data_IF_596896811169
#
_entry.id   IF_596896811169
#
_cell.length_a   1.000
_cell.length_b   1.000
_cell.length_c   1.000
_cell.angle_alpha   90.00
_cell.angle_beta   90.00
_cell.angle_gamma   90.00
#
_symmetry.space_group_name_H-M   'P 1'
#
loop_
_entity.id
_entity.type
_entity.pdbx_description
1 polymer ?
#
# COMPACT_ATOMS: atom_id res chain seq x y z
N UNK A 1 17.63 -11.15 12.47
CA UNK A 1 17.90 -9.73 13.11
C UNK A 1 16.91 -10.21 14.17
N UNK A 2 17.87 -9.63 14.96
CA UNK A 2 16.83 -9.68 16.78
C UNK A 2 15.70 -8.24 16.09
N UNK A 3 14.75 -8.23 17.08
CA UNK A 3 13.28 -7.60 16.44
C UNK A 3 13.59 -6.40 16.99
N UNK A 4 14.44 -5.95 17.94
CA UNK A 4 15.06 -4.87 18.35
C UNK A 4 16.29 -3.70 17.32
N UNK A 5 16.93 -4.62 16.55
CA UNK A 5 17.29 -4.38 15.34
C UNK A 5 16.37 -3.84 14.36
N UNK A 6 15.19 -4.40 14.12
CA UNK A 6 14.23 -4.50 13.04
C UNK A 6 13.63 -2.95 13.65
N UNK A 7 13.21 -2.54 14.49
CA UNK A 7 12.53 -1.45 14.70
C UNK A 7 13.22 -0.69 15.25
N UNK A 8 14.59 -0.67 15.61
CA UNK A 8 15.25 0.25 15.11
C UNK A 8 15.83 0.77 14.38
N UNK A 9 15.87 -0.05 13.01
CA UNK A 9 16.21 0.34 11.58
C UNK A 9 14.91 1.18 10.84
N UNK A 10 13.73 0.34 11.48
CA UNK A 10 12.51 1.37 10.89
C UNK A 10 12.29 2.58 11.83
N UNK A 11 12.85 2.77 12.95
CA UNK A 11 12.83 4.06 13.43
C UNK A 11 13.86 5.19 12.76
N UNK A 12 14.83 4.44 12.97
CA UNK A 12 16.06 5.49 11.54
C UNK A 12 15.77 5.69 10.61
N UNK A 13 14.86 4.64 9.47
CA UNK A 13 14.46 4.99 8.23
C UNK A 13 13.14 6.31 8.27
N UNK A 14 12.20 5.88 9.51
CA UNK A 14 10.98 6.64 9.68
C UNK A 14 11.62 8.24 10.10
N UNK A 15 12.88 8.42 10.83
CA UNK A 15 13.61 9.75 11.00
C UNK A 15 14.09 10.22 9.65
N UNK A 16 14.66 9.75 9.06
CA UNK A 16 15.10 9.75 7.68
C UNK A 16 14.30 10.48 6.81
N UNK A 17 12.73 9.57 6.78
CA UNK A 17 11.92 9.94 5.76
C UNK A 17 11.70 11.29 6.25
N UNK A 18 10.84 11.75 7.39
CA UNK A 18 10.62 12.52 7.90
C UNK A 18 11.37 13.95 7.79
N UNK A 19 12.71 13.66 8.45
CA UNK A 19 13.67 14.65 8.29
C UNK A 19 13.56 15.37 6.48
N UNK A 20 14.00 14.40 5.24
CA UNK A 20 13.54 14.29 4.06
C UNK A 20 12.21 15.73 3.69
N UNK A 21 11.12 15.23 4.31
CA UNK A 21 10.14 15.49 4.30
C UNK A 21 9.80 17.17 4.95
N UNK A 22 10.23 16.88 6.06
CA UNK A 22 10.49 18.67 7.11
C UNK A 22 11.35 19.60 5.60
N UNK A 23 12.33 18.90 5.37
CA UNK A 23 13.01 20.21 4.70
C UNK A 23 12.68 20.11 3.14
N UNK A 24 11.77 19.45 2.48
CA UNK A 24 10.54 20.02 1.32
C UNK A 24 9.62 20.68 1.55
N UNK A 25 9.03 20.44 2.90
CA UNK A 25 8.22 21.17 3.69
C UNK A 25 8.30 22.83 4.17
N UNK A 26 9.56 22.77 4.16
CA UNK A 26 10.35 23.89 4.37
C UNK A 26 10.89 24.48 3.48
N UNK A 27 11.08 24.20 2.44
CA UNK A 27 11.39 24.88 1.42
C UNK A 27 10.64 25.67 0.33
N UNK A 28 9.27 25.02 0.85
CA UNK A 28 7.87 25.16 -0.17
C UNK A 28 7.21 25.91 0.82
N UNK A 29 7.22 26.23 1.68
CA UNK A 29 6.40 27.21 3.22
C UNK A 29 5.40 28.05 2.21
N UNK A 30 6.17 28.96 1.23
CA UNK A 30 5.16 30.12 0.94
C UNK A 30 4.12 29.28 -0.01
N UNK A 31 4.53 28.23 -1.04
CA UNK A 31 3.09 27.44 -1.54
C UNK A 31 2.17 27.03 -0.85
N UNK A 32 2.84 26.64 0.55
CA UNK A 32 1.63 25.67 1.53
C UNK A 32 0.81 26.88 2.06
N UNK A 33 1.35 28.14 2.28
CA UNK A 33 0.55 29.56 2.82
C UNK A 33 -0.68 29.73 1.81
N UNK A 34 -0.27 30.04 0.91
CA UNK A 34 -0.90 30.22 -0.47
C UNK A 34 -2.03 29.36 -0.70
N UNK A 35 -1.66 27.95 -0.20
CA UNK A 35 -2.89 27.26 -0.60
C UNK A 35 -4.05 26.73 0.12
N UNK A 36 -3.28 26.72 1.49
CA UNK A 36 -4.53 27.19 2.68
C UNK A 36 -5.17 28.38 2.69
N UNK A 37 -5.05 29.65 1.94
CA UNK A 37 -5.98 30.48 1.91
C UNK A 37 -7.21 30.13 0.95
N UNK A 38 -7.02 29.03 0.41
CA UNK A 38 -8.33 28.62 -0.63
C UNK A 38 -9.30 28.46 0.58
N UNK A 39 -10.60 28.68 -0.22
CA UNK A 39 -11.79 28.25 0.43
C UNK A 39 -12.12 26.53 0.64
N UNK A 40 -12.00 26.42 1.57
CA UNK A 40 -12.53 24.99 1.81
C UNK A 40 -10.87 23.78 2.16
N UNK A 41 -9.79 24.34 1.78
CA UNK A 41 -9.13 24.12 1.90
C UNK A 41 -8.21 23.28 3.38
N UNK A 42 -8.49 24.10 4.33
CA UNK A 42 -8.09 23.62 5.61
C UNK A 42 -9.10 22.57 5.69
N UNK A 43 -10.54 22.42 5.43
CA UNK A 43 -10.85 20.98 6.03
C UNK A 43 -10.58 20.19 5.10
N UNK A 44 -9.83 19.60 3.86
CA UNK A 44 -9.41 18.96 3.09
C UNK A 44 -8.45 18.67 3.86
N UNK A 45 -7.48 19.70 4.31
CA UNK A 45 -6.09 18.83 4.49
C UNK A 45 -6.35 18.66 6.59
N UNK A 46 -7.14 19.34 6.95
CA UNK A 46 -7.49 18.41 7.96
C UNK A 46 -7.93 17.06 8.47
N UNK A 47 -8.76 16.42 7.41
CA UNK A 47 -9.12 15.00 7.11
C UNK A 47 -7.67 14.32 6.65
N UNK A 48 -6.91 14.70 6.06
CA UNK A 48 -5.83 14.17 5.44
C UNK A 48 -4.94 13.67 6.50
N UNK A 49 -4.94 15.04 7.60
CA UNK A 49 -4.24 14.91 8.85
C UNK A 49 -4.50 13.84 9.93
N UNK A 50 -5.69 13.73 9.75
CA UNK A 50 -6.46 12.70 10.36
C UNK A 50 -6.50 11.23 10.32
N UNK A 51 -6.61 11.04 9.13
CA UNK A 51 -6.44 10.31 8.16
C UNK A 51 -4.61 9.30 8.63
N UNK A 52 -3.62 10.50 8.37
CA UNK A 52 -2.70 10.50 8.67
C UNK A 52 -2.46 9.80 10.21
N UNK A 53 -2.87 10.27 11.37
CA UNK A 53 -3.13 10.15 12.74
C UNK A 53 -3.52 8.52 12.74
N UNK A 54 -4.44 8.31 12.25
CA UNK A 54 -5.14 6.98 11.97
C UNK A 54 -4.38 5.72 12.06
N UNK A 55 -3.58 6.03 10.76
CA UNK A 55 -2.14 5.22 10.42
C UNK A 55 -1.38 5.06 11.20
N UNK A 56 -0.98 6.07 11.50
CA UNK A 56 -0.26 5.89 12.62
C UNK A 56 -0.29 4.72 13.49
N UNK A 57 -1.65 5.37 14.30
CA UNK A 57 -1.94 4.10 15.76
C UNK A 57 -1.96 2.72 15.08
N UNK A 58 -2.38 2.95 14.17
CA UNK A 58 -2.76 1.06 13.07
C UNK A 58 -1.13 0.67 13.32
N UNK A 59 -0.26 1.55 12.25
CA UNK A 59 1.48 1.35 12.37
C UNK A 59 1.79 0.53 14.00
N UNK A 60 1.81 1.68 14.76
CA UNK A 60 2.55 1.50 16.18
C UNK A 60 1.92 0.15 16.72
N UNK A 61 0.86 -0.26 16.69
CA UNK A 61 -0.19 -0.88 17.03
C UNK A 61 -0.15 -2.82 16.59
N UNK A 62 0.21 -2.79 15.38
CA UNK A 62 0.58 -3.76 14.75
C UNK A 62 2.58 -4.41 14.71
N UNK A 63 3.43 -3.30 14.74
CA UNK A 63 4.49 -3.44 15.25
C UNK A 63 4.54 -3.93 16.57
N UNK A 64 3.94 -3.27 17.40
CA UNK A 64 3.35 -3.74 18.91
C UNK A 64 3.69 -5.56 18.77
N UNK A 65 2.33 -5.82 18.47
CA UNK A 65 1.71 -7.01 17.99
C UNK A 65 2.51 -7.50 17.41
N UNK A 66 3.53 -7.18 16.82
CA UNK A 66 4.68 -8.05 16.16
C UNK A 66 5.56 -8.88 16.83
N UNK A 67 6.13 -7.57 17.63
CA UNK A 67 6.96 -7.69 18.65
C UNK A 67 6.69 -8.44 19.73
N UNK A 68 5.47 -8.54 20.02
CA UNK A 68 5.22 -9.73 21.35
C UNK A 68 5.12 -11.39 20.55
N UNK A 69 5.31 -11.07 19.62
CA UNK A 69 5.00 -12.65 19.10
C UNK A 69 6.02 -13.81 19.72
N UNK A 70 5.37 -14.79 21.05
CA UNK A 70 6.53 -15.47 21.55
C UNK A 70 7.39 -16.71 20.65
N UNK A 71 6.90 -16.70 19.18
CA UNK A 71 7.23 -17.90 17.98
C UNK A 71 8.50 -17.04 17.49
N UNK A 72 9.17 -17.52 16.93
CA UNK A 72 10.61 -16.62 15.62
C UNK A 72 10.00 -15.90 15.01
N UNK A 73 10.18 -14.57 15.35
CA UNK A 73 9.88 -13.27 14.69
C UNK A 73 10.58 -13.58 13.01
N UNK A 74 9.58 -13.43 11.97
CA UNK A 74 10.00 -13.49 10.87
C UNK A 74 9.88 -11.95 10.28
N UNK A 75 10.58 -11.48 9.56
CA UNK A 75 10.13 -10.47 8.47
C UNK A 75 9.38 -10.62 7.52
N UNK A 76 9.04 -12.03 7.16
CA UNK A 76 8.04 -12.31 6.30
C UNK A 76 6.39 -12.53 7.08
N UNK A 77 6.40 -12.56 7.99
CA UNK A 77 5.28 -12.73 8.65
C UNK A 77 4.03 -11.63 8.45
N UNK A 78 2.65 -12.53 8.29
CA UNK A 78 1.66 -11.25 7.64
C UNK A 78 1.78 -9.98 8.66
N UNK A 79 1.87 -9.92 9.63
CA UNK A 79 1.51 -8.95 10.58
C UNK A 79 2.49 -7.74 10.67
N UNK A 80 3.52 -8.32 10.09
CA UNK A 80 4.88 -7.72 10.30
C UNK A 80 4.69 -7.10 8.75
N UNK A 81 4.72 -7.58 7.59
CA UNK A 81 4.43 -7.58 6.25
C UNK A 81 3.14 -6.06 6.46
N UNK A 82 1.95 -6.15 6.56
CA UNK A 82 0.88 -5.90 6.66
C UNK A 82 1.46 -4.21 7.97
N UNK A 83 1.80 -3.96 8.89
CA UNK A 83 2.41 -3.31 9.84
C UNK A 83 3.75 -2.36 8.40
N UNK A 84 4.53 -3.01 8.13
CA UNK A 84 5.00 -2.11 6.95
C UNK A 84 4.17 -1.48 6.11
N UNK A 85 3.39 -1.87 5.40
CA UNK A 85 2.33 -1.73 4.65
C UNK A 85 1.67 -0.33 5.06
N UNK A 86 1.08 -0.42 6.14
CA UNK A 86 0.23 0.67 6.98
C UNK A 86 1.34 1.90 7.02
N UNK A 87 3.01 1.60 7.56
CA UNK A 87 4.15 1.79 7.60
C UNK A 87 4.14 3.55 6.57
N UNK A 88 4.50 2.44 5.30
CA UNK A 88 4.84 3.12 3.80
C UNK A 88 3.62 3.83 3.55
N UNK A 89 2.68 3.96 4.10
CA UNK A 89 1.28 4.65 3.29
C UNK A 89 1.06 5.39 4.14
N UNK A 90 1.63 5.68 5.67
CA UNK A 90 1.58 7.02 6.23
C UNK A 90 2.73 8.25 5.97
N UNK A 91 3.78 7.87 4.82
CA UNK A 91 4.70 8.57 4.28
C UNK A 91 3.93 8.93 3.07
N UNK A 92 3.12 7.48 2.12
CA UNK A 92 2.36 8.25 1.22
C UNK A 92 1.60 8.96 1.02
N UNK A 93 0.99 9.46 2.45
CA UNK A 93 0.24 9.82 2.94
C UNK A 93 0.77 11.83 3.23
N UNK A 94 1.30 11.48 3.54
CA UNK A 94 2.23 12.67 3.91
C UNK A 94 2.79 13.72 2.72
N UNK A 95 3.32 12.37 1.45
CA UNK A 95 3.70 13.19 0.56
C UNK A 95 2.17 13.48 -0.52
N UNK A 96 1.49 12.56 -0.45
CA UNK A 96 0.15 12.94 -0.86
C UNK A 96 -0.34 14.48 -0.65
N UNK A 97 -0.02 14.92 0.96
CA UNK A 97 -0.60 16.20 1.19
C UNK A 97 0.44 17.64 0.67
N UNK A 98 1.64 16.82 0.39
CA UNK A 98 2.58 17.83 -0.23
C UNK A 98 2.64 17.87 -1.60
N UNK A 99 2.05 17.09 -2.50
CA UNK A 99 1.70 16.52 -3.44
C UNK A 99 0.58 17.84 -3.71
N UNK A 100 -0.66 17.83 -2.99
CA UNK A 100 -1.74 18.70 -3.08
C UNK A 100 -1.36 19.87 -2.86
N UNK A 101 -0.84 20.30 -1.48
CA UNK A 101 -0.51 22.13 -1.73
C UNK A 101 0.35 22.12 -3.20
N UNK A 102 1.61 21.52 -3.29
CA UNK A 102 2.60 22.10 -4.90
C UNK A 102 1.51 21.99 -6.02
N UNK A 103 0.36 21.43 -6.22
CA UNK A 103 -0.42 20.88 -7.11
C UNK A 103 -0.87 22.37 -8.34
N UNK A 104 -1.12 23.48 -8.01
CA UNK A 104 -1.60 24.55 -8.71
C UNK A 104 0.28 25.60 -8.56
N UNK A 105 1.36 25.38 -8.11
CA UNK A 105 2.38 25.93 -8.31
C UNK A 105 3.43 25.74 -8.50
N UNK A 106 3.47 24.39 -8.99
CA UNK A 106 4.38 23.78 -9.73
C UNK A 106 4.30 23.89 -11.62
N UNK A 107 5.10 24.23 -12.21
CA UNK A 107 5.10 23.82 -13.71
C UNK A 107 5.01 22.82 -13.75
N UNK A 108 4.86 22.42 -14.92
CA UNK A 108 4.75 20.86 -15.81
C UNK A 108 5.62 19.72 -15.69
N UNK A 109 7.26 20.22 -15.86
CA UNK A 109 8.34 19.67 -15.55
C UNK A 109 8.11 19.07 -14.06
N UNK A 110 8.30 19.74 -13.29
CA UNK A 110 9.07 19.78 -11.94
C UNK A 110 7.75 18.63 -11.26
N UNK A 111 6.38 19.28 -11.31
CA UNK A 111 5.32 18.36 -11.27
C UNK A 111 5.34 17.39 -11.74
N UNK A 112 5.77 16.60 -12.48
CA UNK A 112 5.82 15.42 -13.35
C UNK A 112 6.62 14.29 -12.56
N UNK A 113 8.00 15.41 -12.47
CA UNK A 113 8.92 15.00 -11.58
C UNK A 113 8.87 14.05 -10.21
N UNK A 114 7.94 15.40 -9.42
CA UNK A 114 7.04 14.89 -7.80
C UNK A 114 6.21 13.68 -7.80
N UNK A 115 5.37 13.79 -9.32
CA UNK A 115 4.71 12.75 -9.59
C UNK A 115 5.40 11.71 -10.20
N UNK A 116 6.61 11.15 -10.63
CA UNK A 116 7.58 10.13 -10.61
C UNK A 116 7.69 9.15 -9.74
N UNK A 117 7.93 10.52 -8.38
CA UNK A 117 8.60 10.24 -7.33
C UNK A 117 7.56 9.33 -6.29
N UNK A 118 5.81 9.92 -6.59
CA UNK A 118 4.99 9.65 -6.10
C UNK A 118 4.75 8.30 -6.34
N UNK A 119 4.88 8.01 -7.71
CA UNK A 119 4.61 6.64 -8.15
C UNK A 119 5.60 5.61 -7.74
N UNK A 120 6.90 5.73 -7.74
CA UNK A 120 7.98 4.88 -7.14
C UNK A 120 7.32 4.62 -6.04
N UNK A 121 7.17 5.53 -5.08
CA UNK A 121 6.61 4.93 -3.78
C UNK A 121 4.92 3.91 -3.56
N UNK A 122 4.14 4.32 -4.32
CA UNK A 122 2.90 3.97 -4.70
C UNK A 122 3.39 2.72 -4.73
N UNK A 123 4.51 1.85 -5.76
CA UNK A 123 4.69 0.85 -6.05
C UNK A 123 5.27 -0.07 -4.88
N UNK A 124 6.43 0.67 -4.19
CA UNK A 124 7.40 0.42 -2.75
C UNK A 124 5.90 -0.47 -1.81
N UNK A 125 5.23 0.35 -1.61
CA UNK A 125 4.02 0.28 -0.48
C UNK A 125 3.33 -0.84 -0.91
N UNK A 126 2.94 -1.28 -2.58
CA UNK A 126 2.52 -2.40 -2.87
C UNK A 126 3.42 -3.92 -2.15
N UNK A 127 4.53 -3.82 -2.33
CA UNK A 127 5.27 -4.78 -2.69
C UNK A 127 5.22 -6.00 -0.61
N UNK A 128 4.85 -5.15 0.01
CA UNK A 128 4.46 -5.83 1.61
C UNK A 128 3.29 -6.55 1.19
N UNK A 129 2.30 -5.63 0.72
CA UNK A 129 0.98 -7.02 0.53
C UNK A 129 1.30 -7.68 -0.62
N UNK A 130 1.77 -7.56 -1.53
CA UNK A 130 2.05 -8.63 -2.72
C UNK A 130 3.13 -10.01 -2.20
N UNK A 131 3.74 -9.56 -1.35
CA UNK A 131 4.65 -10.68 -0.55
C UNK A 131 3.78 -11.36 0.62
N UNK A 132 2.78 -11.19 0.73
CA UNK A 132 1.89 -11.68 1.60
C UNK A 132 0.81 -12.99 1.08
N UNK A 133 0.24 -11.93 0.20
CA UNK A 133 -0.67 -12.34 -1.07
C UNK A 133 0.25 -13.32 -2.13
N UNK A 134 1.16 -13.37 -2.59
CA UNK A 134 1.89 -14.37 -3.00
C UNK A 134 2.23 -15.88 -2.38
N UNK A 135 2.34 -15.33 -1.05
CA UNK A 135 2.45 -17.06 0.02
C UNK A 135 1.41 -17.90 -0.40
N UNK A 136 0.26 -17.02 0.03
CA UNK A 136 -1.07 -17.89 -0.41
C UNK A 136 -1.37 -18.26 -2.17
N UNK A 137 -0.89 -17.61 -3.15
CA UNK A 137 -0.81 -17.92 -4.26
C UNK A 137 -0.44 -19.13 -4.41
N UNK A 138 1.28 -18.62 -4.32
CA UNK A 138 2.26 -20.28 -4.57
C UNK A 138 1.72 -21.55 -3.78
N UNK A 139 1.52 -21.39 -2.35
CA UNK A 139 0.91 -22.32 -1.69
C UNK A 139 -0.83 -22.91 -2.58
N UNK A 140 -1.56 -22.51 -3.24
CA UNK A 140 -2.44 -22.99 -3.83
C UNK A 140 -2.22 -23.32 -5.03
N UNK A 141 -1.16 -23.00 -5.68
CA UNK A 141 -0.13 -23.45 -7.27
C UNK A 141 0.44 -24.84 -6.56
N UNK A 142 0.89 -25.27 -5.63
CA UNK A 142 1.28 -26.09 -5.00
C UNK A 142 0.31 -27.29 -4.94
N UNK A 143 -1.00 -27.03 -4.50
CA UNK A 143 -1.87 -27.54 -4.41
C UNK A 143 -2.77 -28.14 -4.64
N UNK A 144 -2.63 -27.37 -5.97
CA UNK A 144 -3.98 -27.56 -7.19
C UNK A 144 -3.35 -28.32 -8.73
N UNK A 145 -1.97 -27.84 -8.42
CA UNK A 145 -0.82 -28.93 -9.55
C UNK A 145 -1.11 -30.68 -9.06
N UNK A 146 -1.34 -30.60 -7.74
CA UNK A 146 -1.78 -32.57 -7.96
C UNK A 146 -2.91 -32.56 -8.52
N UNK A 147 -3.77 -32.00 -8.47
CA UNK A 147 -4.85 -32.49 -9.73
C UNK A 147 -5.61 -31.76 -10.67
N UNK A 148 -4.66 -30.86 -10.96
CA UNK A 148 -5.17 -30.64 -12.96
C UNK A 148 -3.84 -30.52 -13.66
N UNK A 149 -2.74 -31.16 -13.52
CA UNK A 149 -1.26 -31.45 -13.74
C UNK A 149 -1.40 -33.30 -13.75
N UNK A 150 -2.00 -33.72 -14.12
CA UNK A 150 -1.92 -35.44 -14.36
C UNK A 150 -1.51 -35.44 -15.64
N UNK A 151 -1.38 -34.22 -16.39
CA UNK A 151 -1.75 -34.77 -18.14
C UNK A 151 -0.27 -33.78 -18.52
N UNK A 152 0.13 -32.82 -17.69
CA UNK A 152 1.64 -31.83 -17.95
C UNK A 152 2.42 -32.13 -16.65
N UNK A 153 3.14 -32.77 -17.06
CA UNK A 153 4.26 -32.90 -15.65
C UNK A 153 5.15 -31.76 -15.46
N UNK A 154 4.87 -30.50 -15.28
CA UNK A 154 5.13 -29.54 -14.50
C UNK A 154 5.96 -29.77 -13.86
N UNK A 155 7.76 -29.59 -13.95
CA UNK A 155 8.46 -29.76 -12.79
C UNK A 155 8.10 -28.57 -11.36
N UNK A 156 6.71 -29.36 -10.60
CA UNK A 156 6.54 -28.40 -9.55
C UNK A 156 7.19 -28.89 -8.42
N UNK A 157 7.88 -30.16 -8.31
CA UNK A 157 8.46 -30.51 -7.10
C UNK A 157 10.27 -29.82 -6.55
N UNK A 158 10.12 -28.95 -7.39
CA UNK A 158 11.03 -27.50 -6.33
C UNK A 158 10.40 -26.39 -5.63
N UNK A 159 8.94 -26.50 -6.21
CA UNK A 159 8.31 -25.51 -5.47
C UNK A 159 7.74 -26.30 -3.94
N UNK A 160 8.29 -27.28 -3.32
CA UNK A 160 7.87 -28.08 -2.43
C UNK A 160 9.01 -27.40 -1.59
N UNK A 161 10.33 -26.86 -1.86
CA UNK A 161 10.96 -26.41 -1.21
C UNK A 161 10.90 -25.37 -0.50
N UNK A 162 11.13 -24.98 0.53
CA UNK A 162 10.48 -23.57 1.31
C UNK A 162 11.54 -22.86 0.83
N UNK A 163 12.80 -22.74 1.01
CA UNK A 163 14.02 -21.84 0.77
C UNK A 163 13.95 -21.41 -0.97
N UNK A 164 13.67 -22.36 -2.01
CA UNK A 164 13.26 -22.10 -3.51
C UNK A 164 12.55 -21.21 -3.68
N UNK A 165 10.51 -21.37 -3.09
CA UNK A 165 9.60 -20.85 -3.28
C UNK A 165 9.48 -18.94 -2.37
N UNK A 166 10.26 -19.15 -1.26
CA UNK A 166 10.72 -17.86 -0.95
C UNK A 166 11.56 -17.33 -2.10
N UNK A 167 12.69 -17.62 -2.18
CA UNK A 167 13.62 -16.79 -3.23
C UNK A 167 13.00 -16.54 -4.28
N UNK A 168 12.15 -17.76 -5.33
CA UNK A 168 11.27 -17.19 -6.07
C UNK A 168 10.74 -15.81 -5.70
N UNK A 169 9.49 -16.19 -5.06
CA UNK A 169 8.96 -15.16 -4.92
C UNK A 169 9.29 -13.87 -4.66
N UNK A 170 10.54 -13.95 -4.00
CA UNK A 170 11.05 -12.33 -4.01
C UNK A 170 11.29 -11.59 -5.10
N UNK A 171 12.40 -12.86 -5.69
CA UNK A 171 13.09 -12.64 -7.20
C UNK A 171 11.50 -12.08 -8.18
N UNK A 172 9.97 -12.63 -8.22
CA UNK A 172 9.10 -12.49 -9.01
C UNK A 172 8.59 -10.79 -8.47
N UNK A 173 8.17 -10.87 -7.35
CA UNK A 173 8.22 -9.51 -6.94
C UNK A 173 8.71 -8.10 -7.05
N UNK A 174 10.24 -8.30 -7.10
CA UNK A 174 11.35 -7.19 -7.24
C UNK A 174 11.33 -7.02 -8.67
N UNK A 175 11.15 -8.44 -9.59
CA UNK A 175 11.20 -7.76 -11.11
C UNK A 175 10.08 -7.30 -11.58
N UNK A 176 8.94 -7.70 -11.10
CA UNK A 176 7.17 -6.73 -11.53
C UNK A 176 7.60 -5.54 -10.96
N UNK A 177 8.27 -5.09 -9.94
CA UNK A 177 8.28 -3.59 -9.43
C UNK A 177 8.96 -2.79 -10.11
N UNK A 178 10.36 -3.41 -10.81
CA UNK A 178 11.24 -2.92 -11.49
C UNK A 178 10.62 -2.86 -12.71
N UNK A 179 10.14 -3.32 -13.63
CA UNK A 179 9.85 -3.57 -14.88
C UNK A 179 8.57 -1.90 -14.49
N UNK A 180 7.62 -2.14 -13.51
CA UNK A 180 6.61 -0.67 -13.73
C UNK A 180 7.32 0.62 -13.09
N UNK A 181 8.03 0.30 -12.31
CA UNK A 181 9.32 1.84 -11.83
C UNK A 181 10.22 2.17 -13.54
N UNK A 182 10.31 1.26 -14.11
CA UNK A 182 11.20 1.44 -15.28
C UNK A 182 9.79 2.06 -16.22
N UNK A 183 8.61 1.69 -16.72
CA UNK A 183 7.45 2.11 -17.46
C UNK A 183 7.36 3.49 -16.79
N UNK A 184 7.04 3.82 -15.69
CA UNK A 184 6.91 4.99 -14.83
C UNK A 184 7.86 6.29 -15.36
N UNK A 185 8.96 5.73 -15.69
CA UNK A 185 9.93 6.71 -15.50
C UNK A 185 9.67 7.20 -17.06
N UNK A 186 9.43 5.89 -17.84
CA UNK A 186 9.13 6.61 -18.96
C UNK A 186 8.30 7.39 -19.76
N UNK A 187 7.25 7.85 -18.78
CA UNK A 187 6.19 8.47 -19.20
C UNK A 187 6.65 9.87 -19.13
N UNK A 188 6.08 10.58 -20.41
CA UNK A 188 6.57 11.88 -20.69
C UNK A 188 5.34 13.16 -20.43
N UNK A 189 4.02 12.83 -19.61
CA UNK A 189 3.64 14.08 -19.54
C UNK A 189 2.39 13.54 -18.47
N UNK A 190 2.43 14.32 -17.64
CA UNK A 190 1.19 14.38 -16.18
C UNK A 190 -0.22 13.65 -16.66
N UNK A 191 -0.58 13.91 -17.66
CA UNK A 191 -2.03 13.28 -18.40
C UNK A 191 -1.50 11.70 -18.30
N UNK A 192 -0.94 11.10 -18.72
CA UNK A 192 -0.48 9.80 -19.17
C UNK A 192 -0.31 9.23 -17.25
N UNK A 193 0.40 9.60 -16.91
CA UNK A 193 1.24 9.39 -15.71
C UNK A 193 -0.21 9.27 -14.79
N UNK A 194 -1.42 10.05 -14.53
CA UNK A 194 -2.45 10.53 -13.92
C UNK A 194 -3.18 8.49 -14.02
N UNK A 195 -3.32 8.41 -15.40
CA UNK A 195 -4.22 7.63 -15.86
C UNK A 195 -3.22 6.04 -15.34
N UNK A 196 -1.79 5.85 -15.69
CA UNK A 196 -1.44 5.32 -15.52
C UNK A 196 -1.67 4.82 -14.24
N UNK A 197 -1.92 5.22 -13.27
CA UNK A 197 -1.96 4.94 -11.66
C UNK A 197 -3.16 3.62 -12.03
N UNK A 198 -4.53 4.68 -12.02
CA UNK A 198 -5.53 3.72 -11.91
C UNK A 198 -5.37 2.67 -12.70
N UNK A 199 -4.63 2.11 -13.98
CA UNK A 199 -4.01 0.88 -14.69
C UNK A 199 -3.55 -0.19 -13.75
N UNK A 200 -2.43 0.34 -12.92
CA UNK A 200 -1.32 -0.39 -12.23
C UNK A 200 -2.43 -0.98 -11.28
N UNK A 201 -2.92 0.53 -10.22
CA UNK A 201 -3.25 -0.26 -8.65
C UNK A 201 -4.76 -1.12 -8.65
N UNK A 202 -5.56 -0.85 -9.73
CA UNK A 202 -7.06 -1.71 -9.63
C UNK A 202 -6.66 -3.05 -10.31
N UNK A 203 -5.57 -3.55 -10.54
CA UNK A 203 -5.39 -4.78 -11.39
C UNK A 203 -4.97 -5.36 -10.07
N UNK A 204 -3.91 -4.67 -9.44
CA UNK A 204 -3.01 -5.09 -8.35
C UNK A 204 -3.90 -5.22 -6.75
N UNK A 205 -5.23 -4.68 -6.56
CA UNK A 205 -6.00 -4.54 -5.73
C UNK A 205 -7.27 -5.62 -5.85
N UNK A 206 -7.06 -5.98 -7.27
CA UNK A 206 -8.64 -7.28 -7.24
C UNK A 206 -7.86 -8.11 -7.10
N UNK A 207 -6.16 -8.21 -6.84
CA UNK A 207 -5.64 -9.10 -6.87
C UNK A 207 -5.25 -10.19 -5.74
N UNK A 208 -5.37 -9.11 -4.25
CA UNK A 208 -5.30 -9.07 -3.28
C UNK A 208 -6.37 -9.67 -2.63
N UNK A 209 -7.52 -8.87 -3.10
CA UNK A 209 -8.96 -8.90 -2.75
C UNK A 209 -8.96 -10.49 -2.67
N UNK A 210 -8.94 -11.00 -4.05
CA UNK A 210 -9.00 -12.42 -4.47
C UNK A 210 -8.42 -13.61 -4.06
N UNK A 211 -7.19 -12.85 -3.29
CA UNK A 211 -6.06 -13.72 -2.59
C UNK A 211 -6.15 -14.14 -1.11
N UNK A 212 -6.63 -12.70 -0.73
CA UNK A 212 -7.65 -12.97 0.97
C UNK A 212 -8.74 -13.92 0.84
N UNK A 213 -9.26 -13.76 -0.36
CA UNK A 213 -10.74 -14.74 -0.16
C UNK A 213 -10.67 -16.11 -0.13
N UNK A 214 -9.22 -16.26 -0.99
CA UNK A 214 -8.82 -17.81 -0.99
C UNK A 214 -8.03 -18.47 0.39
N UNK A 215 -7.32 -17.45 0.96
CA UNK A 215 -6.91 -17.86 2.38
C UNK A 215 -7.96 -18.16 3.15
N UNK A 216 -8.97 -17.17 3.55
CA UNK A 216 -10.28 -17.79 3.97
C UNK A 216 -10.65 -18.62 3.25
N UNK A 217 -11.11 -19.53 1.67
CA UNK A 217 -11.56 -20.43 1.77
C UNK A 217 -10.76 -21.40 1.70
N UNK A 218 -8.96 -21.62 1.99
CA UNK A 218 -9.00 -22.59 2.15
C UNK A 218 -8.42 -22.74 3.60
N UNK A 219 -8.58 -21.68 4.82
CA UNK A 219 -8.57 -22.26 6.13
C UNK A 219 -7.34 -22.08 6.31
N UNK A 220 -6.80 -20.96 5.65
CA UNK A 220 -5.34 -20.28 5.85
C UNK A 220 -5.43 -18.46 6.73
N UNK A 221 -4.38 -18.56 7.45
CA UNK A 221 -4.43 -17.43 8.62
C UNK A 221 -5.39 -17.08 9.37
N UNK A 222 -6.10 -18.13 9.44
CA UNK A 222 -7.31 -18.16 10.83
C UNK A 222 -5.97 -18.28 11.97
N UNK A 223 -6.35 -17.34 12.54
CA UNK A 223 -5.39 -17.61 14.23
C UNK A 223 -4.53 -16.34 14.30
N UNK A 224 -3.97 -15.90 13.10
CA UNK A 224 -3.17 -14.71 13.02
C UNK A 224 -4.08 -13.13 12.60
N UNK A 225 -5.14 -13.61 11.55
CA UNK A 225 -5.98 -12.06 11.48
C UNK A 225 -7.49 -13.22 10.57
N UNK A 226 -8.51 -12.27 10.63
CA UNK A 226 -9.86 -12.73 9.67
C UNK A 226 -9.61 -12.49 8.16
N UNK A 227 -9.57 -13.53 7.51
CA UNK A 227 -8.94 -13.38 6.07
C UNK A 227 -10.67 -13.12 5.23
N UNK A 228 -11.61 -13.02 5.78
CA UNK A 228 -12.84 -12.68 5.32
C UNK A 228 -13.17 -11.22 5.59
N UNK A 229 -12.94 -10.54 6.63
CA UNK A 229 -13.20 -8.96 7.10
C UNK A 229 -12.04 -8.30 5.99
N UNK A 230 -10.70 -8.95 6.05
CA UNK A 230 -9.96 -8.48 4.91
C UNK A 230 -9.96 -8.36 4.09
N UNK A 231 -10.45 -9.52 3.42
CA UNK A 231 -11.05 -9.74 1.94
C UNK A 231 -12.58 -8.26 1.45
N UNK A 232 -13.25 -8.45 2.46
CA UNK A 232 -14.18 -7.16 2.21
C UNK A 232 -14.05 -5.78 2.46
N UNK A 233 -12.92 -5.13 3.24
CA UNK A 233 -11.93 -4.26 3.55
C UNK A 233 -11.29 -3.69 2.12
N UNK A 234 -10.38 -4.75 1.81
CA UNK A 234 -9.64 -4.74 0.10
C UNK A 234 -10.89 -4.70 -0.67
N UNK A 235 -11.84 -5.25 -0.99
CA UNK A 235 -13.44 -4.99 -1.91
C UNK A 235 -13.52 -3.91 -1.95
N UNK A 236 -14.08 -3.14 -1.05
CA UNK A 236 -14.71 -2.06 -0.40
C UNK A 236 -13.35 -0.47 -1.13
N UNK A 237 -12.27 -1.27 -0.85
CA UNK A 237 -11.07 -0.30 -1.36
C UNK A 237 -10.75 -0.19 -2.55
N UNK A 238 -11.06 -1.22 -3.26
CA UNK A 238 -10.84 -1.50 -4.67
C UNK A 238 -12.18 -0.50 -5.53
N UNK A 239 -13.56 -0.69 -4.75
CA UNK A 239 -14.48 0.19 -4.88
C UNK A 239 -14.21 1.44 -4.99
N UNK A 240 -13.81 2.17 -4.02
CA UNK A 240 -13.25 2.92 -3.34
C UNK A 240 -12.53 3.88 -4.57
N UNK A 241 -11.65 3.23 -5.15
CA UNK A 241 -10.56 3.40 -5.95
C UNK A 241 -10.96 3.62 -7.18
N UNK A 242 -12.50 2.99 -7.57
CA UNK A 242 -12.47 2.76 -8.75
C UNK A 242 -13.85 4.51 -9.01
N UNK A 243 -14.24 4.61 -7.95
CA UNK A 243 -15.55 5.51 -7.01
C UNK A 243 -14.71 6.88 -7.36
N UNK A 244 -13.24 7.14 -7.16
CA UNK A 244 -12.52 8.07 -7.49
C UNK A 244 -12.14 8.39 -8.10
N UNK A 245 -11.97 7.82 -8.69
CA UNK A 245 -11.80 8.17 -10.65
C UNK A 245 -12.86 8.77 -11.27
N UNK A 246 -14.00 7.96 -11.30
CA UNK A 246 -15.23 8.48 -12.01
C UNK A 246 -15.61 9.94 -11.25
N UNK A 247 -15.87 9.70 -9.76
CA UNK A 247 -16.46 10.59 -8.99
C UNK A 247 -15.18 12.62 -9.37
N UNK A 248 -14.27 12.21 -9.85
CA UNK A 248 -12.85 13.27 -10.13
C UNK A 248 -13.60 13.81 -11.15
N UNK A 249 -13.77 12.81 -12.27
CA UNK A 249 -14.47 13.39 -13.84
C UNK A 249 -15.70 13.99 -13.65
N UNK A 250 -16.69 13.61 -12.79
CA UNK A 250 -18.00 14.45 -12.51
C UNK A 250 -17.75 15.80 -11.69
N UNK A 251 -16.95 15.69 -10.25
CA UNK A 251 -16.72 16.69 -9.25
C UNK A 251 -15.73 17.63 -9.57
N UNK A 252 -15.32 17.38 -10.36
CA UNK A 252 -13.37 17.53 -10.71
C UNK A 252 -12.57 17.50 -9.19
N UNK A 253 -11.69 18.45 -8.95
CA UNK A 253 -10.49 18.41 -7.67
C UNK A 253 -10.90 19.42 -6.33
N UNK A 254 -12.16 19.24 -6.60
CA UNK A 254 -12.95 20.46 -5.12
C UNK A 254 -12.22 19.66 -3.61
N UNK A 255 -12.34 20.88 -2.71
CA UNK A 255 -12.08 20.19 -1.63
C UNK A 255 -12.89 19.29 -0.97
N UNK A 256 -14.61 19.54 -1.40
CA UNK A 256 -15.61 18.85 -0.79
C UNK A 256 -15.69 17.04 -1.23
N UNK A 257 -14.81 17.22 -2.44
CA UNK A 257 -14.78 15.74 -3.07
C UNK A 257 -13.45 15.28 -2.40
N UNK A 258 -12.28 15.51 -2.46
CA UNK A 258 -11.22 15.38 -1.40
C UNK A 258 -11.39 15.04 0.10
N UNK A 259 -12.57 15.70 0.76
CA UNK A 259 -12.96 15.01 1.78
C UNK A 259 -13.73 13.90 2.09
N UNK A 260 -14.58 13.94 0.61
CA UNK A 260 -15.54 12.94 1.07
C UNK A 260 -14.71 11.60 0.72
N UNK A 261 -13.49 11.30 0.16
CA UNK A 261 -12.73 10.14 -0.19
C UNK A 261 -11.96 10.12 0.68
N UNK A 262 -11.35 11.25 1.24
CA UNK A 262 -10.25 10.89 2.23
C UNK A 262 -11.23 9.89 3.11
N UNK A 263 -12.43 10.55 3.86
CA UNK A 263 -13.29 10.00 4.85
C UNK A 263 -14.03 8.09 4.53
N UNK A 264 -14.41 8.72 3.28
CA UNK A 264 -14.73 6.74 3.09
C UNK A 264 -13.10 5.96 2.95
N UNK A 265 -12.52 6.25 2.54
CA UNK A 265 -11.28 5.81 2.61
C UNK A 265 -10.75 5.23 4.26
N UNK A 266 -10.65 6.65 5.23
CA UNK A 266 -10.70 6.20 6.65
C UNK A 266 -11.21 5.05 7.61
N UNK A 267 -12.21 4.74 6.50
CA UNK A 267 -13.57 4.12 7.42
C UNK A 267 -12.95 2.53 6.78
N UNK A 268 -12.79 2.67 5.54
CA UNK A 268 -12.56 1.05 4.61
C UNK A 268 -10.85 0.69 5.55
N UNK A 269 -9.92 1.74 5.47
CA UNK A 269 -9.10 0.87 6.68
C UNK A 269 -9.28 0.85 7.87
N UNK A 270 -10.43 1.32 8.53
CA UNK A 270 -10.81 0.76 9.88
C UNK A 270 -10.86 -0.71 9.32
N UNK A 271 -11.73 -1.26 8.92
CA UNK A 271 -12.69 -2.08 8.61
C UNK A 271 -10.95 -3.17 7.66
N UNK A 272 -10.21 -2.90 7.73
CA UNK A 272 -8.98 -3.60 7.41
C UNK A 272 -8.14 -3.88 8.16
N UNK A 273 -8.12 -2.83 9.08
CA UNK A 273 -7.31 -2.69 10.93
C UNK A 273 -7.84 -3.90 11.73
N UNK A 274 -9.69 -3.79 11.65
CA UNK A 274 -10.02 -4.41 12.40
C UNK A 274 -10.51 -6.19 11.88
N UNK A 275 -10.25 -6.49 11.15
CA UNK A 275 -9.83 -7.71 9.90
C UNK A 275 -8.60 -8.46 10.27
N UNK A 276 -7.43 -7.58 10.43
CA UNK A 276 -5.92 -7.54 10.80
C UNK A 276 -6.05 -8.43 12.56
N UNK A 277 -6.62 -7.01 13.36
CA UNK A 277 -7.30 -7.57 14.94
C UNK A 277 -8.10 -8.76 15.19
N UNK A 278 -8.72 -8.60 14.28
CA UNK A 278 -9.94 -10.16 14.94
C UNK A 278 -9.28 -11.05 14.49
N UNK A 279 -8.80 -12.00 15.40
CA UNK A 279 -8.47 -13.48 14.66
C UNK A 279 -9.95 -14.48 14.83
N UNK A 280 -10.32 -15.29 13.45
CA UNK A 280 -11.04 -16.15 13.29
C UNK A 280 -10.59 -16.92 13.89
#
# INVERSE_FOLDING_TARGET
MKPRQVILTLMLLAILLTSVFIFFYCANWNYILLTLEVEGSIIAVSMIVIRIVILIVMTIYLFYRWAQQEISQYLSDTPFLMALFIFLLVFGKVFDLFYNFMYYHYDDMSFLLLLKVRFGYIIVNMIPLLLVSADIWLFSLSDRARKILWIIKLNTSRLENDQYRSSFKFKLILTLSLIEILIVMMVSSVFMISNLLTVIAIPTLILVTWLFFKAYKLGRLHGKCNPLILTLGFLLYTISQVIRVLAQLFFGRTPFYMFMVEFIDSVIFMIIFYGLINKS
#
